data_IF_583142452274
#
_entry.id   IF_583142452274
#
_cell.length_a   1.000
_cell.length_b   1.000
_cell.length_c   1.000
_cell.angle_alpha   90.00
_cell.angle_beta   90.00
_cell.angle_gamma   90.00
#
_symmetry.space_group_name_H-M   'P 1'
#
loop_
_entity.id
_entity.type
_entity.pdbx_description
1 polymer ?
#
# COMPACT_ATOMS: atom_id res chain seq x y z
N UNK A 1 19.19 10.48 -16.66
CA UNK A 1 17.81 11.79 -15.96
C UNK A 1 16.70 11.80 -16.92
N UNK A 2 15.32 10.78 -16.49
CA UNK A 2 14.26 10.47 -17.30
C UNK A 2 13.33 10.47 -16.65
N UNK A 3 12.78 11.41 -15.78
CA UNK A 3 11.72 11.67 -15.60
C UNK A 3 11.74 13.20 -14.86
N UNK A 4 10.67 13.63 -15.47
CA UNK A 4 10.21 15.48 -14.84
C UNK A 4 8.69 15.32 -14.99
N UNK A 5 9.21 15.92 -13.69
CA UNK A 5 7.88 16.07 -12.47
C UNK A 5 7.25 17.78 -12.62
N UNK A 6 6.11 17.20 -12.55
CA UNK A 6 5.06 18.61 -12.98
C UNK A 6 3.55 18.64 -11.96
N UNK A 7 3.55 19.61 -11.12
CA UNK A 7 2.56 19.68 -10.23
C UNK A 7 1.95 20.75 -10.98
N UNK A 8 0.69 20.76 -11.38
CA UNK A 8 -0.65 21.68 -12.21
C UNK A 8 -2.04 21.55 -10.89
N UNK A 9 -1.71 21.21 -9.94
CA UNK A 9 -3.01 21.01 -9.17
C UNK A 9 -2.86 22.05 -7.44
N UNK A 10 -3.50 22.02 -6.73
CA UNK A 10 -3.77 22.97 -5.54
C UNK A 10 -4.49 21.99 -4.66
N UNK A 11 -5.25 21.24 -5.07
CA UNK A 11 -6.27 20.52 -3.94
C UNK A 11 -5.75 19.51 -2.99
N UNK A 12 -4.77 18.73 -3.33
CA UNK A 12 -3.69 17.61 -2.26
C UNK A 12 -2.48 18.37 -2.55
N UNK A 13 -1.64 18.60 -1.25
CA UNK A 13 -0.62 18.98 -0.84
C UNK A 13 0.38 17.44 -2.03
N UNK A 14 1.55 18.10 -2.62
CA UNK A 14 2.78 17.35 -2.93
C UNK A 14 3.84 17.66 -2.48
N UNK A 15 4.13 16.81 -1.23
CA UNK A 15 5.53 16.94 -0.58
C UNK A 15 6.57 16.58 -1.42
N UNK A 16 7.82 17.17 -1.51
CA UNK A 16 8.73 16.45 -2.17
C UNK A 16 8.70 15.14 -1.84
N UNK A 17 9.32 14.35 -0.67
CA UNK A 17 9.01 12.62 -0.61
C UNK A 17 8.45 12.58 -1.65
N UNK A 18 7.11 12.67 -1.46
CA UNK A 18 5.85 11.85 -2.55
C UNK A 18 6.06 12.02 -4.42
N UNK A 19 6.48 13.08 -4.50
CA UNK A 19 7.21 14.04 -5.96
C UNK A 19 8.42 12.72 -6.35
N UNK A 20 9.23 12.54 -5.55
CA UNK A 20 10.48 11.78 -5.30
C UNK A 20 10.10 10.55 -5.58
N UNK A 21 9.22 10.14 -4.45
CA UNK A 21 8.65 8.62 -4.29
C UNK A 21 8.00 8.07 -6.00
N UNK A 22 7.15 8.64 -6.45
CA UNK A 22 6.62 8.74 -7.78
C UNK A 22 7.88 8.64 -8.93
N UNK A 23 9.08 9.97 -8.72
CA UNK A 23 9.95 9.84 -9.67
C UNK A 23 10.69 8.78 -9.94
N UNK A 24 11.16 7.81 -8.48
CA UNK A 24 11.69 6.68 -8.29
C UNK A 24 11.04 5.24 -9.32
N UNK A 25 9.33 5.54 -8.88
CA UNK A 25 8.41 4.83 -9.30
C UNK A 25 8.75 4.34 -10.70
N UNK A 26 8.66 5.36 -11.81
CA UNK A 26 8.47 5.54 -13.12
C UNK A 26 10.07 5.26 -13.66
N UNK A 27 11.24 5.89 -12.79
CA UNK A 27 12.54 5.27 -13.26
C UNK A 27 12.89 4.07 -13.20
N UNK A 28 12.20 3.37 -11.99
CA UNK A 28 12.65 2.01 -11.86
C UNK A 28 12.03 0.91 -12.93
N UNK A 29 11.03 1.49 -13.24
CA UNK A 29 9.94 0.73 -13.95
C UNK A 29 10.45 0.72 -15.69
N UNK A 30 11.48 2.23 -16.67
CA UNK A 30 12.19 2.04 -17.30
C UNK A 30 13.49 1.35 -17.52
N UNK A 31 14.30 1.26 -15.97
CA UNK A 31 15.37 0.81 -15.64
C UNK A 31 15.21 -0.97 -15.67
N UNK A 32 14.18 -1.07 -14.93
CA UNK A 32 13.58 -2.80 -15.51
C UNK A 32 13.85 -3.48 -17.15
N UNK A 33 12.94 -2.08 -17.64
CA UNK A 33 12.54 -2.44 -19.17
C UNK A 33 14.21 -2.20 -20.29
N UNK A 34 14.74 -2.29 -19.25
CA UNK A 34 16.33 -1.42 -20.03
C UNK A 34 16.26 -0.42 -20.50
N UNK A 35 15.42 0.55 -20.34
CA UNK A 35 15.78 1.96 -20.71
C UNK A 35 16.16 2.67 -20.17
N UNK A 36 16.12 2.55 -18.73
CA UNK A 36 17.12 3.79 -17.72
C UNK A 36 17.13 5.07 -18.26
N UNK A 37 18.48 5.66 -18.50
CA UNK A 37 18.58 7.01 -18.71
C UNK A 37 18.33 7.61 -19.87
N UNK A 38 18.05 6.46 -21.35
CA UNK A 38 17.71 6.92 -22.28
C UNK A 38 16.63 6.88 -22.86
N UNK A 39 16.10 6.90 -21.77
CA UNK A 39 14.03 7.32 -22.16
C UNK A 39 14.05 8.97 -21.11
N UNK A 40 13.20 9.71 -21.27
CA UNK A 40 12.70 10.75 -20.43
C UNK A 40 10.81 10.28 -20.45
N UNK A 41 10.30 10.61 -19.23
CA UNK A 41 9.17 10.48 -19.15
C UNK A 41 8.40 11.87 -18.32
N UNK A 42 7.58 12.74 -18.82
CA UNK A 42 6.57 13.68 -17.91
C UNK A 42 6.10 13.00 -16.91
N UNK A 43 6.05 13.48 -15.66
CA UNK A 43 5.09 13.10 -14.63
C UNK A 43 4.29 14.17 -14.47
N UNK A 44 3.01 14.44 -14.59
CA UNK A 44 2.28 15.89 -14.43
C UNK A 44 1.36 14.85 -13.24
N UNK A 45 0.90 15.99 -12.01
CA UNK A 45 0.05 15.79 -11.03
C UNK A 45 -1.34 16.83 -11.17
N UNK A 46 -2.46 16.19 -11.72
CA UNK A 46 -3.81 17.30 -11.90
C UNK A 46 -4.80 17.43 -10.79
N UNK A 47 -5.75 17.94 -11.08
CA UNK A 47 -6.91 17.84 -10.01
C UNK A 47 -8.13 17.17 -11.20
N UNK A 48 -9.22 16.85 -10.62
CA UNK A 48 -10.31 16.22 -11.10
C UNK A 48 -10.74 16.53 -12.04
N UNK A 49 -11.19 17.42 -12.44
CA UNK A 49 -11.48 18.62 -13.23
C UNK A 49 -10.50 18.53 -14.45
N UNK A 50 -9.31 19.21 -14.55
CA UNK A 50 -8.43 18.70 -15.65
C UNK A 50 -8.46 17.25 -16.36
N UNK A 51 -8.33 16.45 -15.18
CA UNK A 51 -8.08 14.85 -15.39
C UNK A 51 -9.51 14.57 -16.36
N UNK A 52 -10.44 15.16 -16.10
CA UNK A 52 -11.61 14.75 -16.72
C UNK A 52 -11.71 15.32 -17.97
N UNK A 53 -11.37 16.47 -17.99
CA UNK A 53 -11.30 17.72 -19.28
C UNK A 53 -10.38 16.26 -20.52
N UNK A 54 -9.27 16.09 -20.14
CA UNK A 54 -8.33 14.65 -20.66
C UNK A 54 -9.15 13.51 -20.76
N UNK A 55 -9.81 12.56 -20.39
CA UNK A 55 -10.52 11.63 -20.42
C UNK A 55 -11.34 12.18 -21.08
N UNK A 56 -12.11 13.04 -21.49
CA UNK A 56 -13.55 13.56 -22.07
C UNK A 56 -12.65 13.72 -23.25
N UNK A 57 -11.61 14.31 -24.07
CA UNK A 57 -11.26 14.66 -25.23
C UNK A 57 -10.36 13.60 -25.82
N UNK A 58 -9.66 12.84 -24.95
CA UNK A 58 -8.71 11.66 -25.56
C UNK A 58 -9.29 10.41 -25.43
N UNK A 59 -10.13 10.46 -25.04
CA UNK A 59 -11.03 9.00 -24.92
C UNK A 59 -12.47 8.62 -24.71
N UNK A 60 -13.35 10.27 -25.04
CA UNK A 60 -14.27 9.97 -24.85
C UNK A 60 -15.56 9.84 -23.76
N UNK A 61 -14.65 9.85 -22.58
CA UNK A 61 -15.30 9.08 -21.46
C UNK A 61 -15.16 10.39 -20.29
N UNK A 62 -16.48 11.11 -20.04
CA UNK A 62 -16.57 12.43 -19.54
C UNK A 62 -16.77 12.37 -17.95
N UNK A 63 -15.83 11.44 -17.40
CA UNK A 63 -15.50 11.12 -15.77
C UNK A 63 -14.08 11.78 -15.04
N UNK A 64 -14.17 11.85 -13.91
CA UNK A 64 -12.67 12.17 -13.53
C UNK A 64 -11.95 10.54 -13.51
N UNK A 65 -10.36 10.36 -13.79
CA UNK A 65 -10.28 8.74 -13.72
C UNK A 65 -8.57 9.07 -12.68
N UNK A 66 -7.90 8.04 -12.10
CA UNK A 66 -7.13 8.08 -11.35
C UNK A 66 -5.41 8.25 -12.28
N UNK A 67 -5.43 7.66 -13.76
CA UNK A 67 -4.35 8.36 -14.52
C UNK A 67 -4.57 7.78 -15.78
N UNK A 68 -4.06 8.83 -16.56
CA UNK A 68 -4.20 8.29 -17.78
C UNK A 68 -2.73 8.65 -18.47
N UNK A 69 -2.32 7.65 -19.09
CA UNK A 69 -0.82 7.95 -20.49
C UNK A 69 -0.99 8.30 -21.23
N UNK A 70 0.03 9.19 -21.95
CA UNK A 70 -0.10 9.65 -23.04
C UNK A 70 1.11 9.18 -24.18
N UNK A 71 1.33 8.63 -25.31
CA UNK A 71 2.63 7.98 -25.41
C UNK A 71 3.40 9.12 -26.79
N UNK A 72 3.99 9.44 -26.52
CA UNK A 72 4.79 10.37 -27.56
C UNK A 72 5.77 9.31 -28.35
N UNK A 73 7.00 8.46 -28.29
CA UNK A 73 7.95 7.82 -28.81
C UNK A 73 8.71 8.58 -29.80
N UNK A 74 9.42 9.57 -29.56
CA UNK A 74 10.38 10.96 -29.98
C UNK A 74 11.38 10.38 -29.31
N UNK A 75 12.54 10.90 -30.84
CA UNK A 75 13.43 10.87 -30.71
C UNK A 75 14.34 12.44 -30.01
N UNK A 76 15.09 13.06 -29.42
CA UNK A 76 15.68 14.05 -29.16
C UNK A 76 17.04 14.11 -28.75
N UNK A 77 17.94 14.90 -29.41
CA UNK A 77 19.39 14.72 -29.85
C UNK A 77 19.36 14.82 -28.10
N UNK A 78 20.82 14.29 -27.95
CA UNK A 78 21.39 14.08 -26.08
C UNK A 78 21.52 15.84 -25.82
N UNK A 79 21.40 16.01 -24.68
CA UNK A 79 21.42 17.88 -24.12
C UNK A 79 22.78 18.16 -23.61
N UNK A 80 23.97 17.14 -24.22
CA UNK A 80 25.83 17.49 -23.94
C UNK A 80 26.55 16.75 -24.78
N UNK A 81 27.45 17.41 -25.09
CA UNK A 81 28.26 16.63 -26.30
C UNK A 81 28.70 15.43 -26.31
N UNK A 82 28.24 14.16 -26.62
CA UNK A 82 28.88 12.66 -26.58
C UNK A 82 27.63 11.83 -26.03
N UNK A 83 26.94 12.52 -25.20
CA UNK A 83 25.17 11.73 -24.78
C UNK A 83 24.76 11.71 -26.40
N UNK A 84 23.88 10.33 -26.61
CA UNK A 84 22.93 9.79 -27.28
C UNK A 84 21.84 10.20 -27.14
N UNK A 85 21.17 10.20 -28.71
CA UNK A 85 19.69 10.60 -28.17
C UNK A 85 18.90 10.05 -27.42
N UNK A 86 17.52 11.09 -26.62
CA UNK A 86 16.69 10.40 -25.60
C UNK A 86 15.66 10.38 -25.96
N UNK A 87 14.62 9.09 -25.70
CA UNK A 87 13.48 8.50 -26.50
C UNK A 87 12.45 9.34 -25.42
N UNK A 88 11.67 10.07 -25.48
CA UNK A 88 10.54 11.01 -24.96
C UNK A 88 9.51 9.84 -25.30
N UNK A 89 9.31 9.26 -24.40
CA UNK A 89 8.06 7.99 -24.56
C UNK A 89 6.63 8.70 -23.83
N UNK A 90 6.61 9.66 -23.09
CA UNK A 90 5.30 10.97 -23.40
C UNK A 90 4.89 10.81 -21.63
N UNK A 91 3.61 10.99 -21.62
CA UNK A 91 3.02 12.04 -20.22
C UNK A 91 2.52 10.71 -19.61
N UNK A 92 2.70 11.13 -18.07
CA UNK A 92 1.69 10.15 -17.12
C UNK A 92 1.33 11.24 -16.48
N UNK A 93 -0.37 11.29 -16.08
CA UNK A 93 -0.91 12.23 -15.86
C UNK A 93 -2.02 11.60 -14.71
N UNK A 94 -1.65 12.28 -13.56
CA UNK A 94 -1.92 11.46 -12.93
C UNK A 94 -3.33 12.32 -11.68
N UNK A 95 -4.29 12.08 -11.41
CA UNK A 95 -5.25 13.40 -10.10
C UNK A 95 -4.81 12.37 -8.88
N UNK A 96 -3.59 13.63 -8.17
CA UNK A 96 -3.79 13.73 -6.96
C UNK A 96 -5.12 13.69 -5.75
N UNK A 97 -6.31 14.37 -5.78
CA UNK A 97 -7.03 13.90 -5.56
C UNK A 97 -7.72 12.73 -5.55
N UNK A 98 -8.06 12.03 -6.68
CA UNK A 98 -8.25 10.92 -6.81
C UNK A 98 -7.23 10.02 -6.21
N UNK A 99 -6.33 9.82 -6.31
CA UNK A 99 -4.98 8.43 -5.76
C UNK A 99 -5.12 8.92 -4.03
N UNK A 100 -5.63 9.99 -3.75
CA UNK A 100 -5.81 10.53 -2.01
C UNK A 100 -7.40 9.58 -1.55
N UNK A 101 -8.41 9.71 -2.40
CA UNK A 101 -9.49 8.76 -1.82
C UNK A 101 -8.95 7.44 -2.46
N UNK A 102 -8.19 6.92 -3.35
CA UNK A 102 -7.74 5.74 -3.32
C UNK A 102 -7.27 5.41 -2.64
N UNK A 103 -6.51 5.94 -1.79
CA UNK A 103 -5.59 5.53 -0.76
C UNK A 103 -6.26 5.44 0.43
N UNK A 104 -7.32 6.23 0.70
CA UNK A 104 -7.95 6.09 2.07
C UNK A 104 -9.04 4.79 1.82
N UNK A 105 -9.63 4.89 0.85
CA UNK A 105 -10.39 3.75 0.42
C UNK A 105 -10.12 2.20 0.16
N UNK A 106 -8.85 2.07 -0.25
CA UNK A 106 -8.19 0.72 -0.14
C UNK A 106 -7.35 0.88 0.97
N UNK A 107 -7.28 1.78 1.57
CA UNK A 107 -6.55 1.99 2.87
C UNK A 107 -4.79 1.96 2.97
N UNK A 108 -4.05 1.84 2.20
CA UNK A 108 -3.13 1.58 2.21
C UNK A 108 -2.62 3.47 1.93
N UNK A 109 -1.22 3.70 1.78
CA UNK A 109 -0.43 5.35 2.34
C UNK A 109 -1.19 5.88 0.82
N UNK A 110 -1.41 7.02 0.84
CA UNK A 110 -0.72 8.07 -0.64
C UNK A 110 0.54 8.04 -1.00
N UNK A 111 1.55 7.48 -0.57
CA UNK A 111 2.57 7.32 -1.49
C UNK A 111 3.06 5.90 -1.83
N UNK A 112 2.25 5.16 -1.29
CA UNK A 112 2.06 4.01 -2.53
C UNK A 112 1.15 4.13 -3.48
N UNK A 113 -0.36 4.24 -3.20
CA UNK A 113 -0.88 5.07 -4.44
C UNK A 113 -0.53 5.48 -5.46
N UNK A 114 0.59 6.82 -5.59
CA UNK A 114 0.89 7.17 -6.07
C UNK A 114 1.95 7.08 -7.00
N UNK A 115 3.05 5.97 -6.45
CA UNK A 115 3.97 5.22 -6.72
C UNK A 115 3.35 3.84 -7.51
N UNK A 116 2.22 3.32 -6.73
CA UNK A 116 1.37 2.51 -7.82
C UNK A 116 1.16 3.34 -9.49
N UNK A 117 0.09 3.93 -9.00
CA UNK A 117 -0.19 4.95 -10.38
C UNK A 117 0.89 5.12 -11.38
N UNK A 118 1.83 5.94 -10.74
CA UNK A 118 3.16 6.39 -11.84
C UNK A 118 3.79 4.98 -12.20
N UNK A 119 3.73 3.83 -11.64
CA UNK A 119 4.33 2.45 -12.52
C UNK A 119 3.39 1.72 -13.55
N UNK A 120 1.90 1.79 -12.78
CA UNK A 120 1.05 1.27 -13.82
C UNK A 120 1.04 2.51 -15.26
N UNK A 121 1.43 3.69 -14.84
CA UNK A 121 1.21 4.61 -16.22
C UNK A 121 2.34 4.49 -17.42
N UNK A 122 3.19 4.00 -16.05
CA UNK A 122 4.83 3.68 -17.16
C UNK A 122 4.60 2.89 -18.13
N UNK A 123 4.04 0.94 -17.20
CA UNK A 123 3.90 0.30 -17.64
C UNK A 123 3.17 0.56 -19.31
N UNK A 124 2.08 1.06 -19.56
CA UNK A 124 1.13 1.81 -20.05
C UNK A 124 2.15 2.49 -21.36
N UNK A 125 3.33 3.42 -21.21
CA UNK A 125 3.61 3.98 -21.77
C UNK A 125 4.27 3.17 -22.55
N UNK A 126 5.56 2.03 -22.28
CA UNK A 126 5.99 1.01 -22.42
C UNK A 126 5.66 -0.41 -23.12
N UNK A 127 4.38 -0.10 -23.33
CA UNK A 127 3.67 -1.32 -24.40
C UNK A 127 3.18 -2.22 -23.20
N UNK A 128 2.61 -2.28 -22.23
CA UNK A 128 1.64 -3.18 -21.78
C UNK A 128 0.88 -3.04 -21.80
N UNK A 129 -0.19 -3.62 -21.83
CA UNK A 129 -1.65 -3.31 -21.79
C UNK A 129 -1.99 -4.71 -21.14
N UNK A 130 -3.60 -4.53 -20.54
CA UNK A 130 -4.73 -5.72 -19.44
C UNK A 130 -5.62 -5.70 -19.91
N UNK A 131 -5.74 -6.27 -21.59
CA UNK A 131 -6.96 -6.54 -22.17
C UNK A 131 -7.21 -8.12 -21.96
N UNK A 132 -6.46 -9.08 -21.83
CA UNK A 132 -7.04 -10.21 -21.32
C UNK A 132 -6.11 -10.41 -20.18
N UNK A 133 -6.40 -11.59 -19.63
CA UNK A 133 -5.90 -12.54 -18.62
C UNK A 133 -4.33 -12.91 -18.07
N UNK A 134 -3.97 -13.15 -19.08
CA UNK A 134 -2.30 -12.93 -19.42
C UNK A 134 -1.68 -11.99 -19.46
N UNK A 135 -1.93 -11.08 -20.13
CA UNK A 135 -1.22 -9.93 -20.43
C UNK A 135 -1.86 -8.79 -18.82
N UNK A 136 -2.38 -8.88 -18.08
CA UNK A 136 -3.26 -8.72 -16.85
C UNK A 136 -2.55 -9.04 -15.87
N UNK A 137 -2.24 -10.21 -16.02
CA UNK A 137 -1.11 -10.87 -14.90
C UNK A 137 0.23 -11.06 -15.34
N UNK A 138 0.77 -10.38 -16.57
CA UNK A 138 2.20 -10.18 -16.60
C UNK A 138 2.19 -8.70 -16.41
N UNK A 139 1.48 -7.50 -16.56
CA UNK A 139 1.35 -6.38 -15.98
C UNK A 139 1.48 -6.06 -14.55
N UNK A 140 0.77 -7.18 -13.90
CA UNK A 140 0.35 -6.66 -12.67
C UNK A 140 1.81 -7.21 -11.47
N UNK A 141 2.47 -8.68 -12.16
CA UNK A 141 3.68 -9.13 -11.54
C UNK A 141 4.81 -8.32 -11.45
N UNK A 142 4.88 -7.20 -12.60
CA UNK A 142 5.49 -6.20 -12.76
C UNK A 142 5.65 -4.96 -12.13
N UNK A 143 4.28 -4.70 -12.23
CA UNK A 143 3.61 -3.54 -10.34
C UNK A 143 4.34 -3.90 -9.24
N UNK A 144 4.23 -5.55 -9.15
CA UNK A 144 4.48 -5.65 -8.04
C UNK A 144 5.84 -5.74 -7.26
N UNK A 145 6.74 -6.20 -8.48
CA UNK A 145 8.22 -5.98 -8.41
C UNK A 145 9.36 -4.87 -8.24
N UNK A 146 8.24 -3.94 -9.22
CA UNK A 146 8.63 -2.37 -8.88
C UNK A 146 8.58 -2.18 -7.59
N UNK A 147 6.97 -1.52 -6.88
CA UNK A 147 7.21 -1.55 -5.73
C UNK A 147 7.39 -2.05 -5.20
N UNK A 148 7.99 -3.59 -4.99
CA UNK A 148 8.57 -4.18 -3.74
C UNK A 148 10.19 -3.78 -3.80
N UNK A 149 10.79 -3.43 -5.36
CA UNK A 149 11.87 -2.92 -4.88
C UNK A 149 12.29 -1.64 -4.79
N UNK A 150 11.03 -0.98 -4.18
CA UNK A 150 10.76 0.71 -3.50
C UNK A 150 10.71 0.33 -2.25
N UNK A 151 10.48 -0.79 -1.93
CA UNK A 151 9.91 -1.19 -0.24
C UNK A 151 8.40 0.02 -0.33
N UNK A 152 7.92 -0.74 -1.10
CA UNK A 152 6.36 0.20 -1.23
C UNK A 152 5.28 -1.01 -1.72
N UNK A 153 5.48 -2.19 -0.49
CA UNK A 153 4.49 -3.22 -0.69
C UNK A 153 3.24 -2.81 -0.56
N UNK A 154 1.85 -3.60 -1.20
CA UNK A 154 0.68 -3.40 -0.74
C UNK A 154 0.87 -4.52 -0.10
N UNK A 155 -0.10 -4.85 1.12
CA UNK A 155 0.09 -5.99 1.97
C UNK A 155 -1.30 -7.07 0.67
N UNK A 156 -1.01 -7.97 0.04
CA UNK A 156 -1.64 -8.43 -0.26
C UNK A 156 -2.30 -9.49 0.64
N UNK A 157 -3.84 -9.45 0.47
CA UNK A 157 -4.73 -10.25 1.12
C UNK A 157 -5.03 -9.56 2.43
N UNK A 158 -5.32 -8.17 2.35
CA UNK A 158 -5.63 -7.59 3.67
C UNK A 158 -7.15 -7.97 3.68
N UNK A 159 -7.90 -8.00 2.77
CA UNK A 159 -9.75 -8.17 3.31
C UNK A 159 -9.14 -9.51 3.67
N UNK A 160 -8.93 -10.66 3.05
CA UNK A 160 -8.88 -12.52 3.61
C UNK A 160 -8.50 -11.46 5.43
N UNK A 161 -7.41 -11.05 5.38
CA UNK A 161 -7.02 -10.96 6.85
C UNK A 161 -7.94 -10.59 7.89
N UNK A 162 -7.94 -9.35 7.30
CA UNK A 162 -9.64 -8.22 7.89
C UNK A 162 -10.84 -9.20 7.88
N UNK A 163 -11.15 -10.32 6.91
CA UNK A 163 -12.54 -11.20 7.00
C UNK A 163 -12.19 -12.63 8.03
N UNK A 164 -10.53 -12.83 8.14
CA UNK A 164 -10.16 -13.95 8.72
C UNK A 164 -10.38 -13.11 10.48
N UNK A 165 -9.66 -12.14 10.58
CA UNK A 165 -10.28 -11.40 12.04
C UNK A 165 -11.43 -10.90 12.22
N UNK A 166 -12.32 -10.71 11.62
CA UNK A 166 -13.87 -10.12 12.12
C UNK A 166 -15.08 -11.73 11.90
N UNK A 167 -13.87 -12.97 11.37
CA UNK A 167 -14.61 -14.54 12.49
C UNK A 167 -14.23 -14.94 13.13
N UNK A 168 -13.01 -14.45 13.71
CA UNK A 168 -12.46 -14.72 14.89
C UNK A 168 -12.83 -13.75 16.20
N UNK A 169 -13.48 -12.26 15.80
CA UNK A 169 -13.86 -11.24 16.83
C UNK A 169 -15.34 -12.22 17.37
N UNK A 170 -16.20 -13.12 16.57
CA UNK A 170 -17.60 -13.47 16.60
C UNK A 170 -17.62 -14.96 17.73
N UNK A 171 -16.38 -15.08 17.96
CA UNK A 171 -16.05 -16.27 19.09
C UNK A 171 -15.45 -15.63 20.59
N UNK A 172 -15.51 -14.15 20.31
CA UNK A 172 -14.38 -13.65 21.39
C UNK A 172 -15.65 -13.92 23.06
N UNK A 173 -14.65 -14.34 24.05
CA UNK A 173 -15.48 -14.44 25.40
C UNK A 173 -15.26 -12.75 25.95
N UNK A 174 -16.44 -11.92 26.34
CA UNK A 174 -16.07 -10.47 26.70
C UNK A 174 -17.13 -10.45 27.50
N UNK A 175 -17.35 -11.31 28.61
CA UNK A 175 -19.23 -10.87 29.25
C UNK A 175 -18.86 -9.94 30.24
N UNK A 176 -17.57 -9.35 30.77
CA UNK A 176 -17.15 -8.21 31.55
C UNK A 176 -17.26 -7.17 31.07
N UNK A 177 -16.41 -6.86 29.69
CA UNK A 177 -16.41 -5.52 28.97
C UNK A 177 -17.37 -5.14 28.09
N UNK A 178 -17.83 -6.54 27.55
CA UNK A 178 -18.56 -6.71 26.10
C UNK A 178 -18.27 -6.43 25.38
N UNK A 179 -17.11 -5.86 24.87
CA UNK A 179 -16.35 -5.59 23.78
C UNK A 179 -15.30 -6.24 23.40
N UNK A 180 -15.91 -6.75 21.79
CA UNK A 180 -15.20 -7.80 21.16
C UNK A 180 -14.11 -7.47 20.48
N UNK A 181 -13.33 -8.21 20.62
CA UNK A 181 -11.81 -8.55 19.07
C UNK A 181 -11.47 -9.29 18.76
N UNK A 182 -11.25 -9.82 17.53
CA UNK A 182 -10.67 -10.58 16.96
C UNK A 182 -9.38 -10.21 16.18
N UNK A 183 -8.22 -10.95 15.74
CA UNK A 183 -7.17 -10.94 15.47
C UNK A 183 -7.02 -11.91 14.71
N UNK A 184 -6.24 -11.72 12.82
CA UNK A 184 -5.22 -12.46 12.23
C UNK A 184 -4.07 -11.99 12.43
N UNK A 185 -3.08 -13.13 12.09
CA UNK A 185 -1.68 -12.87 11.75
C UNK A 185 -1.46 -13.38 10.59
N UNK A 186 -0.23 -13.12 9.68
CA UNK A 186 -0.05 -13.45 8.57
C UNK A 186 1.32 -13.84 8.67
N UNK A 187 1.71 -15.14 8.41
CA UNK A 187 3.36 -15.59 8.16
C UNK A 187 4.15 -15.12 7.24
N UNK A 188 5.07 -15.02 7.00
CA UNK A 188 6.13 -15.16 5.65
C UNK A 188 5.48 -16.16 4.50
N UNK A 189 5.71 -17.50 5.13
CA UNK A 189 4.63 -18.28 4.34
C UNK A 189 3.65 -18.15 4.11
N UNK A 190 2.36 -16.93 4.58
CA UNK A 190 1.18 -16.82 4.19
C UNK A 190 0.28 -17.51 4.50
N UNK A 191 0.65 -18.69 5.55
CA UNK A 191 -0.18 -19.44 6.36
C UNK A 191 -0.65 -17.89 7.54
N UNK A 192 -2.07 -17.93 7.68
CA UNK A 192 -3.27 -17.29 8.89
C UNK A 192 -3.72 -18.10 9.88
N UNK A 193 -3.53 -17.12 10.85
CA UNK A 193 -3.86 -18.10 12.34
C UNK A 193 -4.79 -17.12 13.28
N UNK A 194 -5.40 -17.17 13.61
CA UNK A 194 -6.63 -16.39 14.10
C UNK A 194 -6.79 -16.32 15.95
N UNK A 195 -7.29 -15.36 16.21
CA UNK A 195 -7.41 -15.62 17.92
C UNK A 195 -8.71 -13.97 18.27
N UNK A 196 -9.14 -14.44 19.37
CA UNK A 196 -10.23 -13.37 20.10
C UNK A 196 -9.95 -13.21 21.12
N UNK A 197 -10.67 -12.43 21.80
CA UNK A 197 -10.46 -11.64 23.29
C UNK A 197 -11.08 -12.61 24.41
N UNK A 198 -10.49 -13.14 25.48
CA UNK A 198 -10.93 -14.21 26.28
C UNK A 198 -10.77 -13.64 27.46
N UNK A 199 -11.88 -13.11 28.51
CA UNK A 199 -11.68 -11.88 29.84
C UNK A 199 -11.87 -13.44 30.50
N UNK A 200 -11.22 -12.86 31.83
CA UNK A 200 -11.83 -13.66 33.29
C UNK A 200 -11.93 -13.04 34.18
N UNK A 201 -12.97 -13.25 35.17
CA UNK A 201 -13.08 -12.55 36.96
C UNK A 201 -11.67 -11.69 37.51
N UNK A 202 -10.43 -12.71 36.97
CA UNK A 202 -9.68 -12.20 37.15
C UNK A 202 -8.93 -11.37 36.26
N UNK A 203 -9.02 -10.28 36.17
CA UNK A 203 -9.02 -9.26 35.41
C UNK A 203 -7.58 -9.32 34.59
N UNK A 204 -6.68 -9.69 35.66
CA UNK A 204 -5.16 -9.69 35.07
C UNK A 204 -4.92 -11.01 34.32
N UNK A 205 -5.82 -11.69 33.65
CA UNK A 205 -5.60 -12.94 33.29
C UNK A 205 -6.46 -12.84 31.86
N UNK A 206 -6.82 -11.77 31.32
CA UNK A 206 -7.41 -11.76 30.51
C UNK A 206 -6.62 -11.69 29.19
N UNK A 207 -6.91 -12.47 28.30
CA UNK A 207 -5.94 -12.80 27.10
C UNK A 207 -6.78 -12.03 25.88
N UNK A 208 -5.74 -10.74 25.16
CA UNK A 208 -5.94 -10.29 24.11
C UNK A 208 -5.98 -11.08 22.67
N UNK A 209 -6.89 -10.39 21.67
CA UNK A 209 -7.12 -11.41 20.30
C UNK A 209 -5.45 -11.60 19.90
N UNK A 210 -4.92 -10.46 19.96
CA UNK A 210 -3.50 -10.27 19.02
C UNK A 210 -2.11 -11.37 19.63
N UNK A 211 -2.52 -11.19 21.18
CA UNK A 211 -1.86 -11.87 22.12
C UNK A 211 -2.48 -13.59 21.50
N UNK A 212 -3.53 -13.97 21.79
CA UNK A 212 -4.38 -15.57 20.75
C UNK A 212 -3.79 -15.33 19.71
N UNK A 213 -4.01 -14.86 18.50
CA UNK A 213 -3.30 -15.16 17.45
C UNK A 213 -1.70 -15.35 17.27
N UNK A 214 -1.06 -14.48 17.80
CA UNK A 214 0.28 -15.40 18.22
C UNK A 214 0.52 -16.35 18.71
N UNK A 215 -0.10 -16.71 19.66
CA UNK A 215 0.13 -18.44 20.42
C UNK A 215 -0.61 -18.86 19.83
N UNK A 216 -1.21 -19.05 18.48
CA UNK A 216 -2.05 -20.10 17.77
C UNK A 216 -0.99 -20.30 16.93
N UNK A 217 -0.23 -19.24 16.56
CA UNK A 217 0.76 -19.54 15.09
C UNK A 217 1.80 -20.02 16.17
N UNK A 218 2.57 -19.36 16.70
CA UNK A 218 3.45 -19.80 18.04
C UNK A 218 3.17 -21.65 18.12
N UNK A 219 2.10 -22.12 18.68
CA UNK A 219 1.59 -23.22 18.58
C UNK A 219 1.31 -24.39 17.27
N UNK A 220 1.84 -23.97 16.42
CA UNK A 220 1.62 -24.72 15.30
C UNK A 220 3.14 -24.52 14.29
N UNK A 221 4.07 -24.08 15.21
CA UNK A 221 5.71 -24.04 14.86
C UNK A 221 6.01 -22.71 14.25
N UNK A 222 4.85 -21.54 14.02
CA UNK A 222 5.20 -20.33 13.06
C UNK A 222 5.70 -19.15 13.83
N UNK A 223 6.73 -18.61 13.27
CA UNK A 223 7.32 -17.53 14.26
C UNK A 223 7.58 -16.23 13.50
N UNK A 224 7.80 -16.32 12.12
CA UNK A 224 7.81 -15.38 11.11
C UNK A 224 6.39 -14.38 10.90
N UNK A 225 6.06 -14.04 11.73
CA UNK A 225 5.03 -13.35 11.89
C UNK A 225 4.98 -11.56 10.79
N UNK A 226 4.59 -11.21 9.65
CA UNK A 226 4.82 -10.53 8.46
C UNK A 226 3.67 -9.36 8.98
N UNK A 227 2.47 -9.47 9.46
CA UNK A 227 1.28 -8.86 9.22
C UNK A 227 0.41 -9.22 10.44
N UNK A 228 -0.66 -8.32 11.02
CA UNK A 228 -1.49 -8.60 11.76
C UNK A 228 -2.99 -7.90 11.46
N UNK A 229 -3.91 -8.13 11.14
CA UNK A 229 -5.26 -7.66 11.30
C UNK A 229 -6.19 -7.78 12.42
N UNK A 230 -6.53 -6.47 13.16
CA UNK A 230 -6.89 -6.45 14.02
C UNK A 230 -8.48 -5.56 13.94
N UNK A 231 -9.59 -6.50 14.34
CA UNK A 231 -10.99 -5.83 14.40
C UNK A 231 -11.73 -5.60 15.84
N UNK A 232 -12.31 -4.81 16.11
CA UNK A 232 -13.22 -4.55 17.19
C UNK A 232 -14.41 -3.89 16.90
N UNK A 233 -15.91 -4.07 17.25
CA UNK A 233 -16.75 -3.69 17.50
C UNK A 233 -17.37 -2.56 18.57
N UNK A 234 -16.33 -1.97 18.84
CA UNK A 234 -15.95 -0.74 19.69
C UNK A 234 -15.05 0.37 18.95
N UNK A 235 -16.20 1.34 18.99
CA UNK A 235 -15.12 2.68 18.74
C UNK A 235 -13.99 3.46 19.08
N UNK A 236 -14.31 3.00 20.96
CA UNK A 236 -12.93 3.67 21.43
C UNK A 236 -11.81 2.81 21.62
N UNK A 237 -11.57 1.95 20.93
CA UNK A 237 -10.33 0.33 20.46
C UNK A 237 -9.80 1.27 19.49
N UNK A 238 -9.19 2.07 19.17
CA UNK A 238 -8.33 2.40 18.04
C UNK A 238 -6.82 1.72 17.42
N UNK A 239 -6.02 0.58 18.66
CA UNK A 239 -5.34 0.16 18.38
C UNK A 239 -4.38 -1.09 19.23
N UNK A 240 -3.57 -1.85 18.93
CA UNK A 240 -3.63 -3.11 19.70
C UNK A 240 -2.76 -2.02 21.48
N UNK A 241 -3.63 -2.80 22.06
CA UNK A 241 -2.74 -2.20 23.67
C UNK A 241 -1.40 -2.36 24.01
N UNK A 242 -0.47 -1.87 25.07
CA UNK A 242 1.02 -2.30 25.12
C UNK A 242 1.52 -3.06 25.14
N UNK A 243 1.06 -3.97 25.88
CA UNK A 243 1.12 -5.51 26.12
C UNK A 243 1.20 -6.26 24.54
N UNK A 244 0.20 -6.05 24.33
CA UNK A 244 -0.05 -6.65 22.78
C UNK A 244 0.80 -6.17 22.15
N UNK A 245 1.35 -4.75 21.71
CA UNK A 245 2.58 -4.31 20.93
C UNK A 245 4.02 -4.59 21.11
N UNK A 246 4.20 -4.89 22.27
CA UNK A 246 5.41 -5.57 23.18
C UNK A 246 5.28 -6.98 22.82
N UNK A 247 4.35 -7.97 22.84
CA UNK A 247 4.29 -8.78 22.06
C UNK A 247 4.84 -9.02 20.63
N UNK A 248 3.69 -8.55 20.05
CA UNK A 248 4.12 -8.52 18.46
C UNK A 248 5.85 -7.79 17.83
N UNK A 249 6.14 -7.13 19.04
CA UNK A 249 7.47 -6.77 18.71
C UNK A 249 9.09 -8.20 18.33
N UNK A 250 8.64 -8.75 19.93
CA UNK A 250 9.49 -9.71 19.84
C UNK A 250 9.38 -10.69 18.70
N UNK A 251 8.61 -10.29 17.71
CA UNK A 251 8.40 -11.07 16.35
C UNK A 251 8.93 -10.89 15.42
N UNK A 252 8.21 -9.37 15.07
CA UNK A 252 8.56 -8.30 14.10
C UNK A 252 8.33 -7.30 14.17
N UNK A 253 9.54 -6.37 14.53
CA UNK A 253 9.55 -4.85 15.05
C UNK A 253 8.77 -3.88 13.99
N UNK A 254 8.60 -4.40 12.23
CA UNK A 254 8.23 -3.94 11.31
C UNK A 254 7.27 -4.19 10.61
N UNK A 255 6.33 -4.90 11.87
CA UNK A 255 5.37 -5.81 11.23
C UNK A 255 4.14 -4.85 10.50
N UNK A 256 3.15 -4.92 9.89
CA UNK A 256 2.23 -4.24 9.32
C UNK A 256 1.10 -4.36 10.35
N UNK A 257 0.34 -3.46 11.17
CA UNK A 257 -0.51 -3.66 11.94
C UNK A 257 -2.21 -2.96 11.09
N UNK A 258 -2.89 -3.65 10.79
CA UNK A 258 -4.43 -3.43 10.26
C UNK A 258 -5.24 -3.13 11.12
N UNK A 259 -5.96 -1.75 11.46
CA UNK A 259 -6.72 -1.56 12.56
C UNK A 259 -8.15 -1.44 12.08
N UNK A 260 -9.26 -2.20 12.58
CA UNK A 260 -10.44 -1.52 12.06
C UNK A 260 -11.16 -1.74 13.25
N UNK A 261 -12.20 -0.40 13.07
CA UNK A 261 -13.49 -0.57 14.28
C UNK A 261 -14.84 0.33 13.81
N UNK A 262 -15.70 0.48 14.53
CA UNK A 262 -16.80 1.78 13.55
C UNK A 262 -16.33 2.42 13.35
N UNK A 263 -15.41 3.29 13.73
CA UNK A 263 -14.95 4.61 13.38
C UNK A 263 -13.90 4.71 12.05
N UNK A 264 -13.75 3.22 11.42
CA UNK A 264 -12.60 3.28 10.10
C UNK A 264 -11.63 2.14 10.56
N UNK A 265 -10.70 2.37 9.44
CA UNK A 265 -9.16 1.19 9.10
C UNK A 265 -8.14 2.27 9.50
N UNK A 266 -7.45 1.58 10.27
CA UNK A 266 -6.13 2.68 10.15
C UNK A 266 -5.01 1.47 10.32
N UNK A 267 -3.59 1.77 9.65
CA UNK A 267 -2.99 0.80 9.42
C UNK A 267 -1.45 1.69 9.67
N UNK A 268 -0.75 0.74 10.48
CA UNK A 268 0.38 1.12 11.35
C UNK A 268 1.62 0.22 10.95
N UNK A 269 2.81 0.60 10.80
CA UNK A 269 3.77 -0.23 11.32
C UNK A 269 4.19 -0.09 12.86
N UNK A 270 4.51 -1.46 13.13
CA UNK A 270 4.93 -1.17 15.01
C UNK A 270 5.25 -0.65 15.13
N UNK A 271 6.74 -0.20 14.97
CA UNK A 271 7.67 0.53 15.69
C UNK A 271 7.15 2.35 15.58
N UNK A 272 6.08 2.23 14.74
CA UNK A 272 4.85 3.64 14.67
C UNK A 272 4.18 3.72 16.32
N UNK A 273 3.63 2.48 16.49
CA UNK A 273 2.68 1.81 17.62
C UNK A 273 4.07 1.98 19.14
N UNK A 274 5.07 1.67 19.05
CA UNK A 274 5.87 1.18 20.09
C UNK A 274 7.56 1.80 19.73
N UNK A 275 7.13 3.17 20.33
CA UNK A 275 8.71 3.82 19.58
C UNK A 275 9.79 3.27 20.57
N UNK A 276 10.89 3.45 20.21
CA UNK A 276 11.91 2.98 21.54
C UNK A 276 11.23 1.53 22.14
N UNK A 277 11.47 0.76 21.95
CA UNK A 277 10.82 -0.63 22.22
C UNK A 277 11.58 -1.20 23.07
N UNK A 278 10.92 -1.94 24.34
CA UNK A 278 12.26 -2.79 25.54
C UNK A 278 12.57 -4.16 24.25
N UNK A 279 13.91 -3.89 24.10
CA UNK A 279 14.39 -5.48 23.23
C UNK A 279 15.33 -5.91 24.55
N UNK A 280 15.88 -7.31 25.03
CA UNK A 280 16.73 -7.75 25.67
C UNK A 280 17.65 -8.70 24.65
N UNK A 281 17.73 -8.81 23.28
CA UNK A 281 18.17 -9.43 21.98
C UNK A 281 19.21 -8.61 21.38
#
# INVERSE_FOLDING_TARGET
MGVVVHNLQEAVPLPEELAETASRAVARALALEGYGDAAEVSLVFVDDERIRELNRDYRGVDRATDVLAFPMHEEEPGSAPGEGPVLLLGDIVISLPTAARQAEACGHGLPYEVAYLAVHGALHLLGYDHKDEQEYARMRGKEKEILALLGLEAFEGEDELLEAARRAMENAYAPYSGIRVGAAVRTASGAVFTGCNVENASYGLTLCAERAAVAAAVAAGHRDVVAIAVVSDAEKVHSPCGACRQTLHEFNPDMLVIHTNPAGTHRYRLRELLPAAFSLR
#
